data_IF_340898199051
#
_entry.id   IF_340898199051
#
_cell.length_a   1.000
_cell.length_b   1.000
_cell.length_c   1.000
_cell.angle_alpha   90.00
_cell.angle_beta   90.00
_cell.angle_gamma   90.00
#
_symmetry.space_group_name_H-M   'P 1'
#
loop_
_entity.id
_entity.type
_entity.pdbx_description
1 polymer ?
#
# COMPACT_ATOMS: atom_id res chain seq x y z
N UNK A 1 5.06 10.41 -6.02
CA UNK A 1 4.46 10.71 -4.44
C UNK A 1 5.01 9.47 -3.75
N UNK A 2 4.47 7.95 -4.11
CA UNK A 2 4.54 7.17 -3.21
C UNK A 2 6.15 6.77 -2.54
N UNK A 3 6.74 6.66 -3.37
CA UNK A 3 8.64 7.05 -3.05
C UNK A 3 8.53 7.97 -1.63
N UNK A 4 8.85 9.15 -2.01
CA UNK A 4 8.55 10.05 -1.00
C UNK A 4 7.51 10.12 0.53
N UNK A 5 6.80 9.35 0.00
CA UNK A 5 5.97 8.86 1.48
C UNK A 5 6.94 7.96 2.52
N UNK A 6 7.38 7.12 1.51
CA UNK A 6 8.01 5.91 2.06
C UNK A 6 9.75 5.83 2.54
N UNK A 7 10.32 7.25 2.08
CA UNK A 7 11.75 7.37 2.31
C UNK A 7 12.05 7.72 3.42
N UNK A 8 11.32 7.94 4.48
CA UNK A 8 11.95 7.96 6.30
C UNK A 8 10.10 7.56 6.87
N UNK A 9 9.93 6.59 7.36
CA UNK A 9 8.68 6.39 8.07
C UNK A 9 9.08 6.23 9.42
N UNK A 10 8.37 6.95 10.62
CA UNK A 10 8.80 5.91 12.36
C UNK A 10 6.94 5.45 12.01
N UNK A 11 7.51 4.13 12.25
CA UNK A 11 5.92 3.23 12.83
C UNK A 11 5.98 3.04 14.03
N UNK A 12 4.87 3.45 14.30
CA UNK A 12 4.07 3.30 15.68
C UNK A 12 3.28 2.25 15.81
N UNK A 13 4.18 0.78 16.29
CA UNK A 13 2.90 -0.24 16.24
C UNK A 13 2.25 -0.01 17.62
N UNK A 14 0.26 -0.35 17.28
CA UNK A 14 -0.48 -0.27 18.16
C UNK A 14 -0.88 -1.74 18.43
N UNK A 15 -1.73 -2.37 19.52
CA UNK A 15 -2.66 -3.35 19.60
C UNK A 15 -3.40 -3.22 18.83
N UNK A 16 -3.76 -4.44 18.03
CA UNK A 16 -4.97 -4.75 16.73
C UNK A 16 -5.81 -5.51 17.52
N UNK A 17 -5.65 -6.39 18.16
CA UNK A 17 -6.87 -7.81 18.65
C UNK A 17 -7.63 -7.15 19.13
N UNK A 18 -8.97 -8.09 18.31
CA UNK A 18 -10.53 -7.52 18.35
C UNK A 18 -11.11 -7.92 19.71
N UNK A 19 -10.48 -8.67 20.49
CA UNK A 19 -10.54 -8.91 21.70
C UNK A 19 -10.32 -7.98 23.30
N UNK A 20 -9.64 -7.35 22.88
CA UNK A 20 -8.95 -5.91 23.34
C UNK A 20 -9.54 -4.80 23.17
N UNK A 21 -10.21 -4.11 24.72
CA UNK A 21 -11.56 -3.20 23.93
C UNK A 21 -10.35 -1.48 23.69
N UNK A 22 -10.70 -0.94 22.60
CA UNK A 22 -9.66 -0.02 22.46
C UNK A 22 -8.96 1.08 23.25
N UNK A 23 -9.69 1.29 24.31
CA UNK A 23 -9.03 1.93 25.11
C UNK A 23 -8.07 1.24 26.18
N UNK A 24 -7.98 0.01 26.10
CA UNK A 24 -6.93 -0.68 26.77
C UNK A 24 -5.89 -0.85 26.00
N UNK A 25 -6.01 -0.86 24.55
CA UNK A 25 -4.78 -1.19 23.93
C UNK A 25 -3.51 -0.57 24.21
N UNK A 26 -2.31 -1.05 23.62
CA UNK A 26 -0.95 -0.59 24.50
C UNK A 26 -0.34 -0.20 22.94
N UNK A 27 0.04 1.06 23.41
CA UNK A 27 1.66 1.49 22.00
C UNK A 27 2.46 0.38 22.50
N UNK A 28 3.29 0.34 21.42
CA UNK A 28 4.20 -0.16 21.04
C UNK A 28 5.28 0.41 20.76
N UNK A 29 6.73 0.07 21.38
CA UNK A 29 7.98 0.81 21.04
C UNK A 29 7.84 1.35 19.24
N UNK A 30 8.29 2.85 18.97
CA UNK A 30 8.11 2.87 17.98
C UNK A 30 9.48 2.30 16.99
N UNK A 31 9.55 2.83 15.83
CA UNK A 31 10.98 2.68 15.06
C UNK A 31 10.95 3.29 13.99
N UNK A 32 12.01 4.41 13.64
CA UNK A 32 12.17 4.57 12.78
C UNK A 32 13.19 3.98 11.72
N UNK A 33 11.93 3.94 10.02
CA UNK A 33 12.52 3.25 9.07
C UNK A 33 12.93 3.67 7.59
N UNK A 34 13.80 3.56 6.91
CA UNK A 34 13.80 3.81 5.61
C UNK A 34 14.22 2.46 4.70
N UNK A 35 13.56 2.24 3.59
CA UNK A 35 13.61 1.13 2.40
C UNK A 35 15.60 0.99 2.53
N UNK A 36 15.61 -0.49 2.44
CA UNK A 36 17.20 -0.63 2.07
C UNK A 36 16.84 -0.63 0.42
N UNK A 37 18.22 -0.83 -0.19
CA UNK A 37 18.43 -1.24 -1.55
C UNK A 37 17.37 -2.29 -2.09
N UNK A 38 17.19 -3.34 -1.85
CA UNK A 38 16.71 -4.60 -1.76
C UNK A 38 14.57 -4.15 -1.26
N UNK A 39 14.71 -3.77 -0.76
CA UNK A 39 13.00 -3.26 -0.17
C UNK A 39 12.54 -2.12 -1.39
N UNK A 40 13.54 -1.08 -1.94
CA UNK A 40 13.23 0.06 -2.65
C UNK A 40 13.70 -0.55 -4.11
N UNK A 41 14.17 -1.77 -4.38
CA UNK A 41 13.98 -2.32 -5.89
C UNK A 41 12.47 -2.96 -5.96
N UNK A 42 12.12 -3.80 -4.96
CA UNK A 42 10.83 -4.55 -4.72
C UNK A 42 9.62 -3.02 -4.91
N UNK A 43 9.83 -2.99 -4.10
CA UNK A 43 8.45 -1.47 -4.56
C UNK A 43 8.71 -0.51 -5.70
N UNK A 44 9.88 -0.22 -6.14
CA UNK A 44 10.15 0.27 -8.02
C UNK A 44 8.96 -0.76 -8.33
N UNK A 45 9.15 -2.25 -8.76
CA UNK A 45 8.93 -3.61 -9.03
C UNK A 45 7.61 -2.99 -9.30
N UNK A 46 6.82 -3.48 -8.41
CA UNK A 46 5.65 -3.04 -8.05
C UNK A 46 4.65 -1.83 -8.70
N UNK A 47 5.22 -0.65 -8.45
CA UNK A 47 4.67 0.17 -8.75
C UNK A 47 4.96 0.12 -10.37
N UNK A 48 6.01 0.24 -10.67
CA UNK A 48 5.88 0.12 -12.56
C UNK A 48 4.91 -0.83 -13.02
N UNK A 49 4.75 -1.86 -12.33
CA UNK A 49 3.58 -3.01 -12.49
C UNK A 49 2.55 -2.29 -12.72
N UNK A 50 2.18 -1.95 -11.30
CA UNK A 50 0.75 -1.35 -11.21
C UNK A 50 0.24 -0.01 -12.07
N UNK A 51 1.42 0.59 -12.38
CA UNK A 51 1.42 2.12 -13.25
C UNK A 51 0.91 1.45 -14.82
N UNK A 52 1.72 0.83 -15.17
CA UNK A 52 1.61 0.16 -16.50
C UNK A 52 0.21 -0.41 -16.73
N UNK A 53 -0.43 -1.16 -15.76
CA UNK A 53 -2.13 -1.23 -15.88
C UNK A 53 -2.50 0.08 -16.03
N UNK A 54 -2.50 0.97 -15.49
CA UNK A 54 -3.53 2.01 -14.92
C UNK A 54 -3.08 2.77 -16.14
N UNK A 55 -2.14 2.99 -17.18
CA UNK A 55 -1.79 4.25 -17.89
C UNK A 55 -2.04 3.53 -19.38
N UNK A 56 -2.68 2.03 -19.37
CA UNK A 56 -2.95 0.89 -20.35
C UNK A 56 -4.79 1.40 -20.40
N UNK A 57 -5.02 1.95 -19.50
CA UNK A 57 -6.27 1.92 -19.07
C UNK A 57 -7.02 0.59 -18.62
N UNK A 58 -6.28 -0.45 -18.12
CA UNK A 58 -6.76 -1.87 -17.24
C UNK A 58 -6.70 -1.89 -15.79
N UNK A 59 -6.97 -0.33 -15.52
CA UNK A 59 -7.19 -0.14 -13.92
C UNK A 59 -8.04 -1.25 -13.46
N UNK A 60 -9.16 -1.79 -13.82
CA UNK A 60 -9.97 -2.62 -13.78
C UNK A 60 -9.99 -3.89 -13.73
N UNK A 61 -8.42 -4.31 -14.36
CA UNK A 61 -7.82 -5.49 -14.44
C UNK A 61 -7.50 -5.99 -12.98
N UNK A 62 -6.88 -5.14 -12.07
CA UNK A 62 -6.01 -4.63 -11.06
C UNK A 62 -7.11 -5.79 -9.80
N UNK A 63 -6.36 -6.63 -9.25
CA UNK A 63 -6.78 -7.29 -8.40
C UNK A 63 -5.44 -7.25 -6.90
N UNK A 64 -6.45 -7.52 -5.80
CA UNK A 64 -4.93 -7.74 -4.74
C UNK A 64 -3.62 -8.75 -4.61
N UNK A 65 -3.91 -9.28 -6.48
CA UNK A 65 -3.19 -10.33 -6.02
C UNK A 65 -1.89 -9.79 -6.85
N UNK A 66 -2.49 -8.49 -7.37
CA UNK A 66 -0.60 -8.02 -8.05
C UNK A 66 0.08 -6.98 -7.42
N UNK A 67 1.45 -7.37 -7.69
CA UNK A 67 2.66 -6.55 -6.73
C UNK A 67 2.77 -8.18 -5.64
N UNK A 68 4.36 -7.72 -5.65
CA UNK A 68 4.54 -8.63 -4.61
C UNK A 68 4.28 -8.04 -2.63
N UNK A 69 5.29 -6.93 -2.92
CA UNK A 69 4.93 -5.94 -1.66
C UNK A 69 4.20 -5.01 -1.31
N UNK A 70 3.70 -4.47 -2.23
CA UNK A 70 2.68 -2.98 -3.09
C UNK A 70 1.60 -3.66 -3.72
N UNK A 71 0.14 -3.15 -3.43
CA UNK A 71 -0.85 -3.24 -4.05
C UNK A 71 -1.76 -2.33 -4.52
N UNK A 72 -2.44 -2.22 -5.22
CA UNK A 72 -3.38 -1.09 -5.41
C UNK A 72 -5.08 -2.05 -4.70
N UNK A 73 -5.39 -0.39 -3.89
CA UNK A 73 -6.97 -0.83 -3.55
C UNK A 73 -7.89 0.40 -4.07
N UNK A 74 -9.22 0.06 -3.44
CA UNK A 74 -10.11 1.16 -3.83
C UNK A 74 -9.80 1.83 -2.79
N UNK A 75 -9.49 3.13 -2.78
CA UNK A 75 -9.34 4.17 -1.55
C UNK A 75 -10.31 5.06 -1.31
N UNK A 76 -11.66 4.62 -1.20
CA UNK A 76 -12.87 5.49 -1.54
C UNK A 76 -13.79 5.82 -0.13
N UNK A 77 -14.33 7.02 0.20
CA UNK A 77 -15.40 7.14 1.29
C UNK A 77 -16.00 6.18 1.24
N UNK A 78 -17.11 6.17 -0.03
CA UNK A 78 -18.20 4.96 -0.29
C UNK A 78 -17.89 3.88 -1.20
N UNK A 79 -18.39 2.99 -1.83
CA UNK A 79 -18.78 2.70 -2.86
C UNK A 79 -19.06 3.22 -4.26
N UNK A 80 -19.67 4.84 -4.10
CA UNK A 80 -20.14 5.44 -5.09
C UNK A 80 -19.66 6.59 -5.17
N UNK A 81 -18.09 6.85 -4.82
CA UNK A 81 -16.73 8.02 -5.02
C UNK A 81 -16.50 7.48 -6.17
N UNK A 82 -16.47 8.36 -7.28
CA UNK A 82 -16.03 8.26 -8.88
C UNK A 82 -14.30 9.38 -9.07
N UNK A 83 -13.85 8.51 -9.58
CA UNK A 83 -12.69 9.86 -10.12
C UNK A 83 -12.23 9.47 -11.66
N UNK A 84 -11.84 10.29 -12.20
CA UNK A 84 -11.52 10.49 -13.73
C UNK A 84 -9.79 9.39 -13.40
N UNK A 85 -10.45 8.37 -14.54
CA UNK A 85 -9.02 7.88 -14.79
C UNK A 85 -9.01 7.53 -16.73
N UNK A 86 -8.56 6.55 -17.22
CA UNK A 86 -7.83 6.30 -18.30
C UNK A 86 -8.79 4.64 -19.05
N UNK A 87 -9.61 4.56 -20.02
CA UNK A 87 -10.13 3.53 -20.37
C UNK A 87 -9.09 2.49 -21.37
N UNK A 88 -9.75 1.25 -21.57
CA UNK A 88 -8.92 0.87 -22.39
C UNK A 88 -8.68 1.05 -23.93
N UNK A 89 -9.22 2.19 -24.08
CA UNK A 89 -8.61 3.25 -26.11
C UNK A 89 -8.93 4.17 -26.14
N UNK A 90 -7.98 4.76 -24.38
CA UNK A 90 -7.53 5.92 -24.18
C UNK A 90 -8.79 6.90 -23.74
N UNK A 91 -9.67 6.64 -23.57
CA UNK A 91 -10.95 7.83 -23.45
C UNK A 91 -10.80 7.91 -21.96
N UNK A 92 -11.48 9.05 -21.90
CA UNK A 92 -11.45 9.08 -20.18
C UNK A 92 -12.98 8.56 -19.34
N UNK A 93 -12.87 7.84 -18.54
CA UNK A 93 -13.70 6.71 -17.58
C UNK A 93 -14.22 7.21 -16.33
N UNK A 94 -14.91 7.27 -15.91
CA UNK A 94 -15.30 7.24 -14.51
C UNK A 94 -14.87 6.07 -13.61
N UNK A 95 -14.20 5.94 -12.85
CA UNK A 95 -14.20 4.50 -11.76
C UNK A 95 -13.49 5.08 -10.36
N UNK A 96 -13.56 4.21 -9.62
CA UNK A 96 -13.15 3.81 -8.20
C UNK A 96 -11.58 4.43 -7.58
N UNK A 97 -11.60 5.64 -6.72
CA UNK A 97 -10.54 6.31 -6.44
C UNK A 97 -9.43 4.68 -6.17
N UNK A 98 -8.19 4.84 -6.23
CA UNK A 98 -7.63 3.60 -5.58
C UNK A 98 -6.19 4.41 -4.84
N UNK A 99 -5.62 3.41 -4.17
CA UNK A 99 -4.43 4.19 -2.96
C UNK A 99 -3.54 3.06 -3.27
N UNK A 100 -1.99 3.16 -3.28
CA UNK A 100 -1.38 2.39 -2.78
C UNK A 100 -1.15 1.70 -1.58
N UNK A 101 -0.97 0.49 -1.15
CA UNK A 101 -0.79 -0.22 0.19
C UNK A 101 0.30 -1.27 0.10
N UNK A 102 0.52 -1.20 1.19
CA UNK A 102 2.12 -2.23 1.65
C UNK A 102 1.29 -3.56 1.77
N UNK A 103 1.50 -4.50 1.75
CA UNK A 103 1.40 -5.84 1.85
C UNK A 103 1.93 -6.23 3.37
N UNK A 104 1.02 -7.24 4.31
CA UNK A 104 1.10 -7.55 5.41
C UNK A 104 2.54 -7.98 5.82
N UNK A 105 2.94 -8.99 4.73
CA UNK A 105 4.13 -10.05 4.63
C UNK A 105 5.57 -8.69 5.09
N UNK A 106 5.67 -7.58 4.09
CA UNK A 106 6.33 -6.21 4.04
C UNK A 106 6.70 -5.80 5.18
N UNK A 107 5.55 -5.90 5.58
CA UNK A 107 5.71 -4.86 7.20
C UNK A 107 6.09 -5.37 8.10
N UNK A 108 5.24 -6.91 8.16
CA UNK A 108 5.51 -7.97 8.85
C UNK A 108 7.64 -8.42 9.10
N UNK A 109 7.84 -8.59 8.30
CA UNK A 109 9.45 -8.74 8.02
C UNK A 109 10.00 -7.47 7.93
N UNK A 110 9.68 -6.07 8.01
CA UNK A 110 10.76 -4.77 8.50
C UNK A 110 10.43 -4.81 9.79
N UNK A 111 9.29 -5.38 10.74
CA UNK A 111 9.05 -5.50 12.09
C UNK A 111 10.34 -6.55 12.79
N UNK A 112 10.02 -7.52 12.12
CA UNK A 112 10.81 -9.01 12.16
C UNK A 112 12.25 -8.74 12.92
N UNK A 113 12.94 -7.97 11.47
CA UNK A 113 14.30 -7.15 11.41
C UNK A 113 14.55 -6.68 12.49
N UNK A 114 13.80 -5.75 13.26
CA UNK A 114 14.05 -4.75 13.60
C UNK A 114 13.79 -5.13 15.74
N UNK A 115 12.79 -6.03 15.48
CA UNK A 115 12.80 -5.97 17.02
C UNK A 115 13.06 -7.95 17.35
N UNK A 116 13.07 -8.66 16.16
CA UNK A 116 13.35 -9.75 16.76
C UNK A 116 14.71 -10.36 16.46
N UNK A 117 15.19 -9.81 15.92
CA UNK A 117 16.79 -10.09 15.60
C UNK A 117 17.56 -9.12 16.47
#
# INVERSE_FOLDING_TARGET
>A
HLRQKLQCVLWIPVEGERQIPLAQRRVGAPLLWSPSAQEEQALRHDWEELMELIVLGRVDTISARHGEVLQLRPKAANSRALTEGIGPHGEPIMTLPRGFYLKKHFTAALLARHFLV
#
